data_IF_023086009623
#
_entry.id   IF_023086009623
#
_cell.length_a   1.000
_cell.length_b   1.000
_cell.length_c   1.000
_cell.angle_alpha   90.00
_cell.angle_beta   90.00
_cell.angle_gamma   90.00
#
_symmetry.space_group_name_H-M   'P 1'
#
loop_
_entity.id
_entity.type
_entity.pdbx_description
1 polymer ?
#
# COMPACT_ATOMS: atom_id res chain seq x y z
N UNK A 1 -17.30 -9.88 31.98
CA UNK A 1 -18.01 -10.03 30.38
C UNK A 1 -19.26 -9.60 30.02
N UNK A 2 -19.65 -8.69 29.59
CA UNK A 2 -21.33 -8.43 29.17
C UNK A 2 -21.70 -9.13 28.08
N UNK A 3 -22.87 -9.64 28.32
CA UNK A 3 -23.67 -10.56 27.13
C UNK A 3 -24.56 -9.35 26.43
N UNK A 4 -24.53 -9.15 25.29
CA UNK A 4 -25.92 -8.32 24.86
C UNK A 4 -26.57 -9.23 24.80
N UNK A 5 -27.32 -8.92 24.81
CA UNK A 5 -28.95 -9.51 24.22
C UNK A 5 -29.56 -9.19 22.93
N UNK A 6 -29.97 -10.59 22.22
CA UNK A 6 -30.53 -10.18 20.81
C UNK A 6 -31.63 -9.37 20.80
N UNK A 7 -31.41 -7.85 20.52
CA UNK A 7 -32.60 -7.37 19.61
C UNK A 7 -33.70 -8.12 18.77
N UNK A 8 -34.61 -7.85 18.98
CA UNK A 8 -35.72 -8.02 17.63
C UNK A 8 -35.47 -8.00 16.53
N UNK A 9 -35.88 -8.95 15.59
CA UNK A 9 -35.77 -8.39 14.02
C UNK A 9 -37.12 -7.24 13.81
N UNK A 10 -36.88 -6.35 13.38
CA UNK A 10 -37.55 -5.44 13.00
C UNK A 10 -37.40 -4.15 13.14
N UNK A 11 -36.83 -3.32 13.39
CA UNK A 11 -36.52 -1.88 13.97
C UNK A 11 -35.05 -1.60 13.38
N UNK A 12 -34.53 -1.71 11.81
CA UNK A 12 -33.98 -1.48 11.40
C UNK A 12 -34.38 0.22 10.58
N UNK A 13 -34.11 1.24 10.96
CA UNK A 13 -34.93 2.35 10.15
C UNK A 13 -34.34 2.24 8.32
N UNK A 14 -35.19 2.16 7.85
CA UNK A 14 -35.16 2.45 6.19
C UNK A 14 -33.57 2.65 5.63
N UNK A 15 -32.76 1.92 5.13
CA UNK A 15 -31.30 1.62 4.33
C UNK A 15 -31.43 2.86 4.15
N UNK A 16 -30.19 3.92 5.08
CA UNK A 16 -30.14 5.10 5.00
C UNK A 16 -28.93 4.95 3.58
N UNK A 17 -29.14 6.20 2.74
CA UNK A 17 -28.60 6.27 1.25
C UNK A 17 -27.08 5.68 1.48
N UNK A 18 -26.39 4.61 0.73
CA UNK A 18 -24.94 4.49 0.73
C UNK A 18 -24.19 5.82 0.91
N UNK A 19 -23.79 6.61 2.30
CA UNK A 19 -22.58 7.77 2.00
C UNK A 19 -21.59 7.02 1.35
N UNK A 20 -21.10 7.72 0.44
CA UNK A 20 -20.04 7.36 -0.12
C UNK A 20 -19.13 7.89 0.29
N UNK A 21 -18.41 6.96 1.54
CA UNK A 21 -17.44 7.05 1.86
C UNK A 21 -15.89 7.13 1.32
N UNK A 22 -15.51 8.44 1.34
CA UNK A 22 -14.12 8.31 1.19
C UNK A 22 -12.73 7.76 2.57
N UNK A 23 -11.92 6.68 2.23
CA UNK A 23 -11.27 6.53 2.59
C UNK A 23 -9.81 7.05 2.09
N UNK A 24 -8.92 7.13 3.09
CA UNK A 24 -7.23 7.26 2.38
C UNK A 24 -6.68 6.49 3.97
N UNK A 25 -5.96 5.88 3.71
CA UNK A 25 -4.56 5.64 4.05
C UNK A 25 -3.33 6.67 4.18
N UNK A 26 -2.36 7.08 4.77
CA UNK A 26 -1.32 7.79 4.80
C UNK A 26 0.07 7.27 5.47
N UNK A 27 0.71 6.82 4.82
CA UNK A 27 1.98 6.93 5.56
C UNK A 27 3.09 7.73 5.98
N UNK A 28 2.93 7.99 6.88
CA UNK A 28 3.55 9.15 7.39
C UNK A 28 5.16 9.07 7.40
N UNK A 29 5.71 7.71 7.47
CA UNK A 29 7.41 7.93 7.05
C UNK A 29 7.29 6.50 8.40
N UNK A 30 8.74 6.22 9.10
CA UNK A 30 9.59 5.55 9.55
C UNK A 30 9.05 5.14 10.61
N UNK A 31 8.89 3.99 11.36
CA UNK A 31 8.39 3.66 12.69
C UNK A 31 8.93 4.10 13.45
N UNK A 32 8.77 4.54 14.92
CA UNK A 32 9.63 5.38 15.95
C UNK A 32 10.40 6.37 15.64
N UNK A 33 10.08 6.80 14.14
CA UNK A 33 10.44 8.14 13.69
C UNK A 33 9.74 9.97 14.33
N UNK A 34 10.34 10.46 14.92
CA UNK A 34 9.60 11.60 15.69
C UNK A 34 8.92 12.40 14.52
N UNK A 35 9.82 12.50 13.23
CA UNK A 35 8.97 13.38 12.41
C UNK A 35 7.85 13.00 11.57
N UNK A 36 7.39 10.92 11.59
CA UNK A 36 6.34 10.70 11.43
C UNK A 36 5.11 10.81 12.27
N UNK A 37 5.10 10.94 13.22
CA UNK A 37 4.17 11.59 14.14
C UNK A 37 4.02 13.32 13.94
N UNK A 38 5.20 14.01 13.49
CA UNK A 38 4.69 15.17 13.02
C UNK A 38 3.93 15.03 11.85
N UNK A 39 4.57 14.57 10.39
CA UNK A 39 3.63 14.53 10.02
C UNK A 39 2.14 13.93 10.18
N UNK A 40 1.51 13.01 10.51
CA UNK A 40 0.46 12.48 10.87
C UNK A 40 -0.13 13.19 11.38
N UNK A 41 0.49 14.08 12.73
CA UNK A 41 -0.47 15.29 12.90
C UNK A 41 -0.86 16.25 12.24
N UNK A 42 -0.26 16.68 11.32
CA UNK A 42 -0.19 17.81 10.29
C UNK A 42 -1.44 17.12 9.00
N UNK A 43 -0.93 16.12 8.65
CA UNK A 43 -1.88 15.25 7.83
C UNK A 43 -3.47 15.51 8.45
N UNK A 44 -3.67 14.99 9.53
CA UNK A 44 -4.98 15.04 10.47
C UNK A 44 -5.52 16.35 10.44
N UNK A 45 -4.55 17.60 10.83
CA UNK A 45 -4.92 18.72 11.34
C UNK A 45 -5.93 19.46 9.56
N UNK A 46 -5.07 18.92 8.36
CA UNK A 46 -5.29 19.22 7.02
C UNK A 46 -6.70 18.17 6.97
N UNK A 47 -7.20 17.41 7.32
CA UNK A 47 -8.13 16.87 6.92
C UNK A 47 -9.30 17.09 7.58
N UNK A 48 -9.04 17.35 8.80
CA UNK A 48 -9.98 18.08 9.84
C UNK A 48 -10.86 19.62 9.40
N UNK A 49 -9.75 20.40 8.36
CA UNK A 49 -9.98 21.57 8.17
C UNK A 49 -9.13 22.97 8.42
N UNK A 50 -8.20 22.17 8.87
CA UNK A 50 -6.61 23.06 8.91
C UNK A 50 -6.18 24.15 7.18
N UNK A 51 -6.01 25.07 7.55
CA UNK A 51 -5.05 25.70 6.54
C UNK A 51 -4.54 24.92 5.49
N UNK A 52 -4.83 24.87 4.02
CA UNK A 52 -4.62 23.95 3.54
C UNK A 52 -2.34 24.83 2.87
N UNK A 53 -1.53 24.23 3.12
CA UNK A 53 -0.47 24.81 2.49
C UNK A 53 -0.69 24.06 0.62
N UNK A 54 0.01 25.36 0.29
CA UNK A 54 0.01 25.35 -1.18
C UNK A 54 1.42 24.43 -2.11
N UNK A 55 1.09 23.09 -1.70
CA UNK A 55 2.21 21.98 -2.27
C UNK A 55 2.09 21.89 -3.68
N UNK A 56 2.55 21.36 -4.69
CA UNK A 56 1.93 20.83 -5.74
C UNK A 56 1.75 19.57 -5.93
N UNK A 57 0.80 19.31 -6.82
CA UNK A 57 0.18 17.98 -6.83
C UNK A 57 1.02 16.71 -6.59
N UNK A 58 0.39 15.98 -5.74
CA UNK A 58 1.54 14.45 -5.46
C UNK A 58 1.53 13.59 -6.92
N UNK A 59 2.72 12.81 -7.18
CA UNK A 59 2.65 12.55 -8.66
C UNK A 59 1.68 11.29 -7.85
N UNK A 60 0.68 10.78 -9.12
CA UNK A 60 -0.49 10.02 -8.96
C UNK A 60 0.38 8.21 -9.69
N UNK A 61 0.17 7.13 -8.77
CA UNK A 61 0.64 6.16 -9.20
C UNK A 61 -0.42 5.08 -8.89
N UNK A 62 -0.52 4.32 -10.12
CA UNK A 62 -1.65 3.01 -10.00
C UNK A 62 -0.91 1.59 -9.89
N UNK A 63 -1.50 0.72 -9.21
CA UNK A 63 -1.43 -0.37 -8.41
C UNK A 63 -1.86 -1.60 -9.66
N UNK A 64 -1.42 -2.47 -10.59
CA UNK A 64 -1.54 -2.95 -11.59
C UNK A 64 -1.56 -4.14 -11.02
N UNK A 65 -0.36 -4.68 -10.02
CA UNK A 65 -0.29 -6.23 -9.65
C UNK A 65 0.38 -6.40 -8.39
N UNK A 66 -0.21 -7.72 -7.66
CA UNK A 66 0.71 -7.93 -6.56
C UNK A 66 1.01 -9.34 -6.92
N UNK A 67 2.55 -9.60 -6.17
CA UNK A 67 3.29 -10.88 -5.94
C UNK A 67 3.27 -11.04 -4.35
N UNK A 68 3.24 -12.53 -4.21
CA UNK A 68 3.19 -13.03 -2.79
C UNK A 68 4.28 -13.86 -2.75
N UNK A 69 4.78 -13.74 -1.68
CA UNK A 69 5.92 -14.83 -0.98
C UNK A 69 5.33 -16.12 -1.16
N UNK A 70 6.29 -17.18 -1.60
CA UNK A 70 6.45 -18.86 -2.08
C UNK A 70 7.50 -18.90 -0.98
N UNK A 71 7.91 -20.67 -0.91
CA UNK A 71 8.86 -20.67 -0.32
C UNK A 71 9.73 -20.58 -1.23
N UNK A 72 11.54 -20.57 -0.85
CA UNK A 72 12.67 -20.04 -0.87
C UNK A 72 12.51 -18.55 -1.80
N UNK A 73 11.43 -17.95 -1.26
CA UNK A 73 11.51 -16.11 -1.88
C UNK A 73 12.90 -15.34 -1.15
N UNK A 74 13.60 -15.17 -2.20
CA UNK A 74 14.76 -13.75 -1.46
C UNK A 74 14.63 -12.82 -2.62
N UNK A 75 14.91 -11.71 -2.18
CA UNK A 75 15.41 -10.56 -3.40
C UNK A 75 16.54 -10.47 -3.22
N UNK A 76 16.84 -10.51 -5.14
CA UNK A 76 17.70 -10.05 -6.45
C UNK A 76 18.31 -8.71 -6.06
N UNK A 77 17.59 -7.72 -5.97
CA UNK A 77 17.98 -6.19 -5.67
C UNK A 77 19.28 -6.29 -4.23
N UNK A 78 20.30 -5.42 -4.46
CA UNK A 78 20.96 -5.01 -3.72
C UNK A 78 20.69 -4.39 -2.44
N UNK A 79 19.56 -3.49 -2.77
CA UNK A 79 18.81 -2.83 -1.96
C UNK A 79 17.69 -2.77 -2.48
N UNK A 80 16.01 -3.09 -1.60
CA UNK A 80 14.39 -2.96 -1.98
C UNK A 80 14.25 -1.92 -1.02
N UNK A 81 13.86 -0.94 -1.77
CA UNK A 81 12.90 0.35 -1.66
C UNK A 81 11.64 0.48 -1.90
N UNK A 82 10.69 1.01 -1.25
CA UNK A 82 9.28 2.16 -1.65
C UNK A 82 9.85 2.86 -2.94
N UNK A 83 8.67 2.67 -4.12
CA UNK A 83 9.41 3.17 -4.77
C UNK A 83 10.44 3.24 -6.14
N UNK A 84 11.06 2.47 -5.65
CA UNK A 84 12.14 2.08 -6.41
C UNK A 84 11.48 1.32 -7.94
N UNK A 85 12.47 2.31 -9.13
CA UNK A 85 11.90 2.09 -10.59
C UNK A 85 12.51 0.67 -10.72
N UNK A 86 12.21 -0.24 -11.65
CA UNK A 86 12.40 -1.42 -12.22
C UNK A 86 12.12 -1.42 -13.68
N UNK A 87 13.55 -1.97 -14.32
CA UNK A 87 13.43 -2.12 -15.58
C UNK A 87 12.13 -3.26 -16.10
N UNK A 88 11.61 -2.91 -17.11
CA UNK A 88 10.73 -4.13 -17.75
C UNK A 88 12.17 -5.89 -17.83
N UNK A 89 11.03 -6.49 -17.83
CA UNK A 89 11.85 -7.98 -17.53
C UNK A 89 12.96 -8.00 -16.66
N UNK A 90 13.66 -6.86 -15.84
CA UNK A 90 14.35 -7.23 -14.92
C UNK A 90 13.64 -8.12 -13.64
N UNK A 91 15.00 -8.83 -12.97
CA UNK A 91 14.53 -10.44 -12.10
C UNK A 91 14.86 -9.33 -10.84
N UNK A 92 13.93 -8.92 -10.00
CA UNK A 92 13.75 -8.58 -8.78
C UNK A 92 13.94 -9.55 -7.56
N UNK A 93 13.17 -10.80 -7.48
CA UNK A 93 13.35 -12.03 -6.64
C UNK A 93 13.58 -12.91 -7.27
N UNK A 94 13.69 -14.12 -6.57
CA UNK A 94 13.71 -15.29 -7.07
C UNK A 94 13.04 -16.19 -5.75
N UNK A 95 12.33 -17.38 -6.31
CA UNK A 95 11.53 -18.42 -5.40
C UNK A 95 12.01 -20.08 -6.03
N UNK A 96 11.34 -21.13 -5.32
CA UNK A 96 11.56 -21.83 -5.64
C UNK A 96 11.06 -22.22 -7.00
N UNK A 97 10.40 -21.62 -7.57
CA UNK A 97 9.78 -21.51 -9.11
C UNK A 97 10.13 -20.78 -10.21
N UNK A 98 11.37 -20.38 -9.05
CA UNK A 98 12.21 -19.56 -10.36
C UNK A 98 12.39 -18.19 -10.20
N UNK A 99 12.52 -17.56 -11.07
CA UNK A 99 12.71 -15.95 -10.74
C UNK A 99 11.50 -15.21 -11.08
N UNK A 100 11.66 -13.92 -10.09
CA UNK A 100 10.40 -13.29 -10.64
C UNK A 100 10.60 -12.03 -11.00
N UNK A 101 10.28 -11.87 -11.87
CA UNK A 101 10.72 -10.96 -13.11
C UNK A 101 9.28 -9.39 -13.34
N UNK A 102 9.90 -8.17 -13.22
CA UNK A 102 9.17 -7.03 -13.80
C UNK A 102 7.61 -7.63 -14.82
N UNK A 103 6.76 -7.33 -15.07
CA UNK A 103 5.94 -7.78 -15.17
C UNK A 103 5.58 -7.03 -16.95
N UNK A 104 5.89 -5.95 -16.87
CA UNK A 104 5.35 -4.96 -18.31
C UNK A 104 6.50 -5.51 -19.07
N UNK A 105 5.71 -5.68 -20.49
CA UNK A 105 6.72 -6.14 -21.41
C UNK A 105 6.51 -4.27 -22.22
N UNK A 106 7.57 -4.52 -22.81
CA UNK A 106 7.55 -3.03 -23.65
C UNK A 106 8.34 -1.86 -23.12
N UNK A 107 8.96 -1.96 -22.23
CA UNK A 107 10.28 -0.93 -21.41
C UNK A 107 9.41 0.37 -20.39
N UNK A 108 8.65 0.01 -20.68
CA UNK A 108 8.11 1.28 -18.74
C UNK A 108 8.69 0.30 -17.73
N UNK A 109 9.07 1.42 -16.95
CA UNK A 109 9.67 1.24 -15.77
C UNK A 109 8.55 0.85 -14.49
N UNK A 110 8.20 -0.31 -13.79
CA UNK A 110 7.26 -0.14 -12.89
C UNK A 110 8.12 0.18 -11.30
N UNK A 111 7.15 0.36 -10.68
CA UNK A 111 7.65 1.01 -9.02
C UNK A 111 7.27 0.01 -8.33
N UNK A 112 8.36 -0.79 -7.17
CA UNK A 112 7.56 -1.37 -6.33
C UNK A 112 7.06 -0.44 -5.04
N UNK A 113 5.93 -0.94 -5.26
CA UNK A 113 5.49 0.11 -3.96
C UNK A 113 4.76 -0.05 -2.86
N UNK A 114 5.26 -1.53 -2.09
CA UNK A 114 5.38 -1.79 -1.02
C UNK A 114 5.89 -3.18 -0.93
N UNK A 115 7.40 -3.13 -0.84
CA UNK A 115 8.07 -4.34 -0.82
C UNK A 115 8.31 -4.87 0.50
N UNK A 116 7.88 -6.48 0.93
CA UNK A 116 8.60 -6.76 2.21
C UNK A 116 9.76 -6.41 2.48
N UNK A 117 10.20 -6.40 3.84
CA UNK A 117 11.28 -6.55 4.06
C UNK A 117 12.13 -8.22 5.20
N UNK A 118 10.48 -8.44 5.07
CA UNK A 118 10.46 -9.92 6.26
C UNK A 118 9.69 -10.30 5.26
N UNK A 119 9.70 -11.40 4.30
CA UNK A 119 8.67 -11.87 3.85
C UNK A 119 8.47 -13.29 4.33
N UNK A 120 7.24 -13.20 4.55
CA UNK A 120 6.66 -14.40 5.39
C UNK A 120 5.27 -14.98 4.13
N UNK A 121 5.23 -16.58 3.88
CA UNK A 121 5.10 -17.28 3.16
C UNK A 121 3.35 -16.94 2.80
N UNK A 122 2.99 -16.20 2.09
CA UNK A 122 1.42 -16.40 1.90
C UNK A 122 1.30 -15.07 1.64
N UNK A 123 2.23 -14.17 2.33
CA UNK A 123 1.49 -12.48 2.17
C UNK A 123 2.55 -12.15 0.85
N UNK A 124 2.03 -10.97 0.64
CA UNK A 124 2.16 -10.26 -0.44
C UNK A 124 3.80 -9.66 0.03
N UNK A 125 4.66 -10.17 -1.34
CA UNK A 125 6.11 -9.64 -1.18
C UNK A 125 6.28 -8.08 -1.62
N UNK A 126 5.14 -8.02 -2.70
CA UNK A 126 5.39 -6.42 -3.42
C UNK A 126 3.83 -6.36 -4.27
N UNK A 127 3.84 -4.73 -4.28
CA UNK A 127 2.61 -4.39 -5.26
C UNK A 127 3.60 -3.67 -6.57
N UNK A 128 3.16 -3.78 -7.33
CA UNK A 128 3.45 -2.95 -8.84
C UNK A 128 2.64 -2.09 -8.81
N UNK A 129 3.52 -0.70 -9.44
CA UNK A 129 2.82 0.47 -9.42
C UNK A 129 3.15 1.01 -10.77
N UNK A 130 2.42 1.53 -11.41
CA UNK A 130 2.64 2.84 -12.69
C UNK A 130 2.69 3.53 -12.44
N UNK A 131 3.60 4.80 -12.55
CA UNK A 131 2.81 6.33 -12.65
C UNK A 131 2.36 6.64 -13.86
N UNK A 132 0.74 7.07 -13.40
CA UNK A 132 0.63 8.23 -14.49
C UNK A 132 0.74 9.42 -14.92
#
# INVERSE_FOLDING_TARGET
MYRLSPKAPGSYPARARPWSTRALCVECGQHRARVAVDTAWLAIQHFVGGPHAAYGPPRAITVIGAKFVRSGYRWLLPQVAAFQRVAAGQAVAEDDCGKLHCPEEHGAELLLVVPTQAPVIGEEAVLWGRLD
#
